data_IF_394760360381
#
_entry.id   IF_394760360381
#
_cell.length_a   1.000
_cell.length_b   1.000
_cell.length_c   1.000
_cell.angle_alpha   90.00
_cell.angle_beta   90.00
_cell.angle_gamma   90.00
#
_symmetry.space_group_name_H-M   'P 1'
#
loop_
_entity.id
_entity.type
_entity.pdbx_description
1 polymer ?
#
# COMPACT_ATOMS: atom_id res chain seq x y z
N UNK A 1 2.12 -16.91 -22.26
CA UNK A 1 2.57 -15.24 -21.85
C UNK A 1 3.47 -15.55 -20.35
N UNK A 2 4.58 -15.77 -20.96
CA UNK A 2 6.09 -16.02 -20.36
C UNK A 2 6.70 -14.75 -19.75
N UNK A 3 5.79 -14.03 -18.64
CA UNK A 3 6.54 -12.89 -17.96
C UNK A 3 5.34 -12.31 -16.84
N UNK A 4 4.43 -13.13 -16.06
CA UNK A 4 3.62 -12.13 -15.66
C UNK A 4 4.21 -12.17 -13.81
N UNK A 5 5.46 -12.81 -13.67
CA UNK A 5 6.00 -12.90 -12.36
C UNK A 5 6.77 -11.00 -12.45
N UNK A 6 7.25 -11.19 -13.84
CA UNK A 6 8.02 -10.44 -14.19
C UNK A 6 7.23 -8.85 -14.05
N UNK A 7 6.25 -8.46 -14.75
CA UNK A 7 5.20 -7.49 -14.63
C UNK A 7 4.79 -6.89 -13.14
N UNK A 8 4.35 -8.30 -12.37
CA UNK A 8 4.06 -8.08 -11.15
C UNK A 8 5.20 -7.59 -10.46
N UNK A 9 6.30 -7.71 -10.44
CA UNK A 9 7.76 -7.36 -9.76
C UNK A 9 7.97 -6.01 -10.38
N UNK A 10 7.06 -5.40 -11.74
CA UNK A 10 7.25 -3.97 -11.68
C UNK A 10 6.22 -3.33 -10.66
N UNK A 11 5.12 -4.23 -11.12
CA UNK A 11 3.96 -3.14 -10.43
C UNK A 11 4.58 -3.28 -8.82
N UNK A 12 5.11 -4.20 -8.13
CA UNK A 12 5.44 -3.99 -6.96
C UNK A 12 6.44 -3.28 -6.56
N UNK A 13 7.23 -3.23 -7.58
CA UNK A 13 8.54 -1.77 -7.70
C UNK A 13 8.33 -0.51 -7.41
N UNK A 14 7.48 -0.51 -8.62
CA UNK A 14 6.56 1.29 -9.07
C UNK A 14 5.64 1.47 -7.42
N UNK A 15 4.86 0.51 -6.89
CA UNK A 15 3.63 0.53 -6.05
C UNK A 15 4.79 1.41 -4.73
N UNK A 16 5.93 0.34 -4.66
CA UNK A 16 6.38 0.70 -3.30
C UNK A 16 7.74 1.53 -3.11
N UNK A 17 7.58 2.14 -4.33
CA UNK A 17 8.48 3.57 -4.53
C UNK A 17 7.54 4.73 -4.16
N UNK A 18 6.56 4.87 -4.23
CA UNK A 18 5.64 5.57 -4.02
C UNK A 18 5.09 5.86 -2.94
N UNK A 19 4.83 4.33 -2.01
CA UNK A 19 4.29 4.33 -0.77
C UNK A 19 5.24 4.38 -0.03
N UNK A 20 6.50 4.47 -0.22
CA UNK A 20 7.40 3.82 0.89
C UNK A 20 7.73 5.74 0.60
N UNK A 21 7.90 6.87 0.15
CA UNK A 21 7.70 7.45 -0.06
C UNK A 21 7.13 8.97 0.65
N UNK A 22 5.82 8.39 0.55
CA UNK A 22 4.85 9.03 1.27
C UNK A 22 4.38 8.93 2.68
N UNK A 23 4.87 7.60 3.09
CA UNK A 23 4.81 7.01 4.76
C UNK A 23 6.22 7.51 5.25
N UNK A 24 7.44 7.74 5.00
CA UNK A 24 8.74 8.00 5.29
C UNK A 24 9.24 9.39 5.31
N UNK A 25 8.65 9.80 4.45
CA UNK A 25 8.92 11.76 4.73
C UNK A 25 7.84 12.26 4.91
N UNK A 26 6.68 11.47 5.64
CA UNK A 26 5.42 12.35 6.20
C UNK A 26 5.57 13.14 7.01
N UNK A 27 6.40 12.91 8.13
CA UNK A 27 6.67 13.87 9.28
C UNK A 27 7.27 15.08 8.57
N UNK A 28 8.47 14.95 7.63
CA UNK A 28 9.44 15.87 7.69
C UNK A 28 8.24 16.44 6.24
N UNK A 29 7.89 16.32 5.76
CA UNK A 29 6.76 17.23 4.78
C UNK A 29 5.99 18.22 5.44
N UNK A 30 4.85 17.62 6.54
CA UNK A 30 3.68 17.78 7.51
C UNK A 30 4.73 19.26 8.36
N UNK A 31 5.95 18.61 9.11
CA UNK A 31 6.67 19.28 10.04
C UNK A 31 7.10 20.96 9.35
N UNK A 32 7.35 20.52 7.81
CA UNK A 32 8.41 21.87 6.68
C UNK A 32 7.03 22.59 6.73
N UNK A 33 5.92 22.18 6.80
CA UNK A 33 4.65 23.22 6.33
C UNK A 33 4.43 24.20 7.42
N UNK A 34 4.56 24.01 8.49
CA UNK A 34 4.69 23.97 10.01
C UNK A 34 3.67 23.51 10.77
N UNK A 35 3.33 22.48 10.80
CA UNK A 35 1.92 21.95 11.45
C UNK A 35 3.23 21.14 12.88
N UNK A 36 2.87 21.26 14.19
CA UNK A 36 3.76 20.33 14.91
C UNK A 36 3.98 19.48 15.31
N UNK A 37 5.03 18.65 15.71
CA UNK A 37 5.15 17.64 15.76
C UNK A 37 4.03 17.08 16.64
N UNK A 38 3.35 17.10 17.61
CA UNK A 38 2.58 16.59 18.14
C UNK A 38 1.57 16.18 17.37
N UNK A 39 0.94 17.27 16.23
CA UNK A 39 -0.44 17.16 15.38
C UNK A 39 0.10 16.00 14.52
N UNK A 40 1.33 16.49 13.88
CA UNK A 40 1.80 15.50 12.66
C UNK A 40 1.65 13.86 13.33
N UNK A 41 2.20 13.37 14.17
CA UNK A 41 1.64 11.95 15.28
C UNK A 41 0.46 11.84 15.30
N UNK A 42 -0.27 12.41 16.47
CA UNK A 42 -1.92 12.25 16.10
C UNK A 42 -2.17 11.89 14.79
N UNK A 43 -2.04 12.78 13.65
CA UNK A 43 -2.62 12.71 12.53
C UNK A 43 -2.33 11.07 11.69
N UNK A 44 -1.11 10.99 11.55
CA UNK A 44 -0.33 9.98 11.25
C UNK A 44 -0.75 8.54 11.98
N UNK A 45 -0.85 8.70 13.12
CA UNK A 45 -1.63 7.55 14.34
C UNK A 45 -2.98 7.25 13.77
N UNK A 46 -4.20 8.51 13.49
CA UNK A 46 -5.24 7.97 13.14
C UNK A 46 -5.39 7.36 11.47
N UNK A 47 -4.36 7.95 10.75
CA UNK A 47 -4.64 7.30 9.51
C UNK A 47 -3.54 5.70 9.61
N UNK A 48 -3.17 5.27 10.31
CA UNK A 48 -2.75 4.01 11.09
C UNK A 48 -3.94 3.54 11.24
N UNK A 49 -4.04 3.77 12.25
CA UNK A 49 -5.36 3.34 12.84
C UNK A 49 -6.52 2.55 12.41
N UNK A 50 -7.15 3.83 11.07
CA UNK A 50 -7.91 4.05 10.18
C UNK A 50 -7.73 2.89 9.03
N UNK A 51 -6.48 2.70 8.43
CA UNK A 51 -5.37 1.60 7.77
C UNK A 51 -5.88 0.13 8.69
N UNK A 52 -5.83 0.01 9.84
CA UNK A 52 -5.77 -1.05 10.55
C UNK A 52 -7.44 -1.52 10.20
N UNK A 53 -7.97 -0.28 10.48
CA UNK A 53 -9.43 -1.41 10.49
C UNK A 53 -10.55 -1.49 9.06
N UNK A 54 -9.83 -0.88 7.95
CA UNK A 54 -9.88 -0.85 6.72
C UNK A 54 -9.03 -2.01 6.22
N UNK A 55 -8.19 -2.50 6.48
CA UNK A 55 -7.82 -3.80 5.87
C UNK A 55 -8.10 -4.67 5.71
N UNK A 56 -8.73 -5.46 7.19
CA UNK A 56 -9.73 -6.67 7.09
C UNK A 56 -10.86 -6.71 6.47
N UNK A 57 -11.40 -5.44 6.30
CA UNK A 57 -12.41 -5.30 5.33
C UNK A 57 -12.23 -5.57 3.68
N UNK A 58 -11.08 -4.80 3.77
CA UNK A 58 -10.86 -4.99 1.97
C UNK A 58 -10.42 -6.27 1.86
N UNK A 59 -9.50 -7.06 2.94
CA UNK A 59 -9.07 -8.40 2.20
C UNK A 59 -10.10 -9.15 2.23
N UNK A 60 -11.60 -9.28 3.10
CA UNK A 60 -12.96 -10.07 3.16
C UNK A 60 -13.41 -9.66 1.67
N UNK A 61 -13.34 -8.27 1.29
CA UNK A 61 -13.66 -7.84 0.10
C UNK A 61 -13.10 -8.46 -1.40
N UNK A 62 -11.72 -8.56 -1.07
CA UNK A 62 -10.75 -9.56 -1.98
C UNK A 62 -10.92 -10.89 -2.25
N UNK A 63 -11.31 -11.44 -1.38
CA UNK A 63 -11.27 -13.03 -0.95
C UNK A 63 -12.73 -13.48 -2.05
N UNK A 64 -13.73 -12.74 -1.74
CA UNK A 64 -14.97 -12.57 -2.39
C UNK A 64 -15.06 -12.20 -3.92
N UNK A 65 -14.02 -10.62 -4.31
CA UNK A 65 -14.01 -10.04 -5.85
C UNK A 65 -13.46 -11.36 -6.61
N UNK A 66 -13.94 -11.30 -7.98
CA UNK A 66 -13.22 -11.38 -8.61
C UNK A 66 -11.75 -10.46 -9.73
N UNK A 67 -10.51 -10.95 -10.28
CA UNK A 67 -9.29 -10.59 -10.17
C UNK A 67 -9.79 -8.77 -10.88
N UNK A 68 -10.42 -8.64 -11.82
CA UNK A 68 -10.60 -7.40 -12.05
C UNK A 68 -11.14 -6.79 -11.39
N UNK A 69 -11.73 -6.69 -10.44
CA UNK A 69 -12.53 -6.06 -8.85
C UNK A 69 -11.63 -5.46 -8.54
N UNK A 70 -10.16 -6.45 -8.15
CA UNK A 70 -9.80 -6.13 -7.02
C UNK A 70 -8.46 -5.42 -7.84
N UNK A 71 -8.22 -5.23 -9.30
CA UNK A 71 -7.37 -4.08 -10.34
C UNK A 71 -8.08 -2.99 -10.44
N UNK A 72 -9.27 -2.95 -9.93
CA UNK A 72 -10.30 -1.81 -10.01
C UNK A 72 -10.02 -1.24 -8.73
N UNK A 73 -9.99 -1.63 -7.92
CA UNK A 73 -10.24 -1.10 -6.43
C UNK A 73 -8.92 -0.63 -6.17
N UNK A 74 -7.64 -1.28 -6.44
CA UNK A 74 -6.31 -0.81 -6.20
C UNK A 74 -6.35 0.71 -7.02
N UNK A 75 -6.83 0.68 -8.12
CA UNK A 75 -6.53 1.37 -9.51
C UNK A 75 -7.08 2.91 -8.70
N UNK A 76 -8.33 2.41 -7.97
CA UNK A 76 -9.34 3.80 -7.65
C UNK A 76 -8.56 4.18 -6.42
N UNK A 77 -7.74 3.49 -5.66
CA UNK A 77 -7.18 3.94 -4.15
C UNK A 77 -6.29 4.78 -4.86
N UNK A 78 -5.40 4.18 -5.47
CA UNK A 78 -4.00 4.74 -6.02
C UNK A 78 -4.30 6.15 -6.77
N UNK A 79 -5.52 6.21 -7.46
CA UNK A 79 -6.06 7.25 -8.53
C UNK A 79 -6.22 8.13 -7.37
N UNK A 80 -7.25 7.93 -5.91
CA UNK A 80 -7.39 8.95 -4.70
C UNK A 80 -5.95 9.46 -4.15
N UNK A 81 -4.78 8.67 -4.09
CA UNK A 81 -3.76 9.42 -3.17
C UNK A 81 -3.06 10.11 -4.69
N UNK A 82 -2.77 9.72 -5.70
CA UNK A 82 -2.66 10.63 -6.53
C UNK A 82 -3.34 12.16 -6.54
N UNK A 83 -4.45 12.05 -6.39
CA UNK A 83 -5.43 13.37 -6.52
C UNK A 83 -4.77 14.37 -4.88
N UNK A 84 -5.08 13.13 -4.35
CA UNK A 84 -3.93 13.95 -2.45
C UNK A 84 -3.11 14.32 -2.81
N UNK A 85 -1.89 14.12 -3.17
CA UNK A 85 -0.47 14.61 -3.43
C UNK A 85 -1.04 15.45 -4.49
N UNK A 86 -1.45 15.69 -5.60
CA UNK A 86 -1.83 16.86 -6.38
C UNK A 86 -2.05 18.07 -5.59
N UNK A 87 -3.53 17.74 -4.68
CA UNK A 87 -3.58 19.11 -3.92
C UNK A 87 -2.33 19.41 -2.84
N UNK A 88 -1.74 18.81 -2.76
CA UNK A 88 -0.90 19.25 -1.72
C UNK A 88 0.32 20.08 -2.76
N UNK A 89 0.30 20.44 -3.85
CA UNK A 89 1.25 21.35 -4.81
C UNK A 89 0.56 22.62 -5.12
N UNK A 90 -0.89 23.01 -4.86
CA UNK A 90 -1.65 24.05 -4.69
C UNK A 90 -0.75 24.96 -3.62
N UNK A 91 -0.53 26.14 -3.69
CA UNK A 91 0.32 27.18 -3.04
C UNK A 91 -1.20 28.17 -1.80
N UNK A 92 -1.25 28.41 -0.58
CA UNK A 92 -1.94 28.82 -0.22
C UNK A 92 -2.81 28.21 0.13
N UNK A 93 -2.66 26.78 0.51
CA UNK A 93 -3.59 25.88 1.37
C UNK A 93 -3.74 26.20 2.62
N UNK A 94 -4.92 26.18 3.33
CA UNK A 94 -5.14 26.20 4.36
C UNK A 94 -4.08 25.13 5.18
N UNK A 95 -3.40 25.03 6.24
CA UNK A 95 -2.42 23.86 7.29
C UNK A 95 -3.76 22.86 7.19
N UNK A 96 -4.96 22.61 7.87
CA UNK A 96 -5.53 21.71 7.87
C UNK A 96 -6.10 20.90 6.87
N UNK A 97 -6.09 21.54 5.82
CA UNK A 97 -6.35 20.63 4.28
C UNK A 97 -5.49 20.28 4.34
N UNK A 98 -4.29 20.77 4.34
CA UNK A 98 -2.66 19.97 4.04
C UNK A 98 -2.66 18.44 5.15
N UNK A 99 -2.81 18.64 6.28
CA UNK A 99 -2.55 17.89 7.19
C UNK A 99 -3.79 16.61 6.99
N UNK A 100 -5.34 16.98 6.59
CA UNK A 100 -6.37 16.06 6.37
C UNK A 100 -5.80 15.22 4.84
N UNK A 101 -6.08 15.81 4.26
CA UNK A 101 -5.37 15.70 2.54
C UNK A 101 -4.17 14.96 2.47
N UNK A 102 -2.98 14.95 3.21
CA UNK A 102 -1.71 14.27 3.27
C UNK A 102 -2.22 12.89 3.92
N UNK A 103 -2.99 12.75 4.89
CA UNK A 103 -3.36 11.85 5.75
C UNK A 103 -4.59 10.62 5.14
N UNK A 104 -5.21 11.22 4.37
CA UNK A 104 -6.00 10.50 3.43
C UNK A 104 -5.20 10.01 2.31
N UNK A 105 -4.31 10.75 1.90
CA UNK A 105 -3.22 10.03 0.60
C UNK A 105 -2.20 9.08 1.36
N UNK A 106 -2.17 9.16 2.79
CA UNK A 106 -1.29 7.52 3.37
C UNK A 106 -2.30 6.18 3.63
N UNK A 107 -3.42 6.97 3.86
CA UNK A 107 -4.64 5.61 4.25
C UNK A 107 -4.83 4.88 2.98
N UNK A 108 -4.87 5.54 1.91
CA UNK A 108 -5.67 5.39 0.39
C UNK A 108 -4.28 4.45 0.34
N UNK A 109 -2.59 4.79 0.39
CA UNK A 109 -1.77 4.46 0.21
C UNK A 109 -2.00 2.76 0.46
N UNK A 110 -2.00 2.67 1.92
CA UNK A 110 -1.41 1.14 2.78
C UNK A 110 -3.03 0.59 2.52
N UNK A 111 -4.12 1.08 2.56
CA UNK A 111 -5.38 0.44 2.20
C UNK A 111 -5.57 -0.62 1.28
N UNK A 112 -4.69 0.21 -0.04
CA UNK A 112 -4.33 -0.67 -1.03
C UNK A 112 -3.34 -2.22 -0.78
N UNK A 113 -2.65 -1.83 -0.33
CA UNK A 113 -1.49 -2.95 0.00
C UNK A 113 -2.00 -4.49 0.07
N UNK A 114 -3.32 -4.98 1.36
CA UNK A 114 -3.94 -6.19 1.33
C UNK A 114 -4.45 -6.92 -0.51
N UNK A 115 -5.26 -5.61 -1.25
CA UNK A 115 -5.27 -5.71 -2.28
C UNK A 115 -4.38 -6.21 -3.16
N UNK A 116 -3.79 -5.46 -3.17
CA UNK A 116 -2.09 -6.11 -3.99
C UNK A 116 -1.45 -7.33 -3.77
N UNK A 117 -1.30 -7.80 -2.64
CA UNK A 117 -1.03 -8.94 -2.27
C UNK A 117 -2.21 -9.90 -2.99
N UNK A 118 -3.23 -9.79 -2.56
CA UNK A 118 -4.64 -10.99 -2.57
C UNK A 118 -4.47 -10.81 -4.18
N UNK A 119 -4.06 -9.78 -5.26
CA UNK A 119 -3.63 -9.73 -6.24
C UNK A 119 -2.93 -10.85 -7.40
N UNK A 120 -1.82 -11.42 -6.58
CA UNK A 120 -0.92 -12.75 -6.88
C UNK A 120 -1.81 -13.94 -6.78
N UNK A 121 -2.42 -13.85 -5.72
CA UNK A 121 -2.52 -15.04 -5.58
C UNK A 121 -3.98 -15.32 -6.57
N UNK A 122 -5.22 -14.42 -6.63
CA UNK A 122 -6.11 -14.35 -7.60
C UNK A 122 -5.57 -14.70 -9.11
N UNK A 123 -4.31 -14.49 -9.53
CA UNK A 123 -3.89 -15.00 -10.38
C UNK A 123 -2.68 -16.08 -10.93
N UNK A 124 -2.67 -16.56 -9.59
CA UNK A 124 -1.59 -17.87 -9.47
C UNK A 124 -2.57 -19.29 -8.97
N UNK A 125 -4.32 -18.84 -8.58
CA UNK A 125 -5.52 -19.54 -8.42
C UNK A 125 -5.77 -19.52 -9.89
N UNK A 126 -5.61 -18.58 -10.62
CA UNK A 126 -6.38 -18.56 -11.79
C UNK A 126 -5.32 -19.05 -13.53
N UNK A 127 -4.18 -20.27 -12.48
CA UNK A 127 -3.32 -20.71 -13.61
C UNK A 127 -2.08 -19.75 -14.38
N UNK A 128 -1.92 -19.16 -13.93
CA UNK A 128 -0.82 -17.88 -14.19
C UNK A 128 0.37 -17.69 -12.86
N UNK A 129 1.33 -18.31 -12.87
CA UNK A 129 2.32 -18.57 -12.02
C UNK A 129 2.63 -17.54 -11.46
N UNK A 130 2.95 -16.70 -10.42
CA UNK A 130 3.34 -15.43 -9.93
C UNK A 130 4.60 -15.79 -8.96
N UNK A 131 5.44 -15.91 -9.09
CA UNK A 131 6.59 -15.83 -7.64
C UNK A 131 6.58 -14.56 -6.92
N UNK A 132 5.38 -14.35 -5.76
CA UNK A 132 5.50 -13.50 -4.77
C UNK A 132 6.42 -13.11 -3.75
N UNK A 133 7.64 -14.26 -3.64
CA UNK A 133 8.33 -13.52 -2.85
C UNK A 133 9.72 -12.83 -3.97
N UNK A 134 9.58 -13.19 -5.07
CA UNK A 134 10.54 -12.36 -5.62
C UNK A 134 10.20 -11.29 -5.81
N UNK A 135 8.75 -10.90 -6.30
CA UNK A 135 8.09 -10.02 -6.93
C UNK A 135 8.06 -8.75 -5.42
N UNK A 136 8.11 -9.63 -4.30
CA UNK A 136 7.69 -8.44 -3.44
C UNK A 136 9.38 -8.59 -2.84
N UNK A 137 10.41 -9.08 -3.05
CA UNK A 137 12.05 -8.67 -2.64
C UNK A 137 12.06 -7.41 -4.12
N UNK A 138 11.67 -7.30 -5.00
CA UNK A 138 11.17 -5.70 -5.91
C UNK A 138 10.89 -5.04 -5.16
N UNK A 139 9.98 -5.24 -4.47
CA UNK A 139 9.21 -4.23 -3.88
C UNK A 139 9.64 -3.38 -2.31
N UNK A 140 11.25 -4.40 -2.29
CA UNK A 140 12.01 -4.09 -1.17
C UNK A 140 13.11 -2.91 -1.28
N UNK A 141 13.88 -3.51 -2.56
CA UNK A 141 14.07 -2.67 -3.12
C UNK A 141 14.01 -1.34 -3.88
N UNK A 142 12.79 -1.42 -4.39
CA UNK A 142 12.20 -0.40 -4.54
C UNK A 142 11.60 0.93 -3.34
N UNK A 143 11.46 0.38 -2.29
CA UNK A 143 11.53 0.65 -1.06
C UNK A 143 12.81 1.30 -0.70
N UNK A 144 14.28 1.15 -0.28
CA UNK A 144 15.67 1.64 -0.67
C UNK A 144 15.79 2.57 -1.31
N UNK A 145 15.25 1.91 -3.06
CA UNK A 145 16.11 3.39 -3.50
C UNK A 145 15.53 4.29 -3.86
N UNK A 146 14.48 4.11 -3.65
CA UNK A 146 13.58 5.30 -3.32
C UNK A 146 13.42 6.39 -2.58
N UNK A 147 14.08 6.00 -1.40
CA UNK A 147 14.20 6.59 -0.14
C UNK A 147 15.38 7.40 -0.39
N UNK A 148 16.54 6.74 -0.83
CA UNK A 148 17.77 7.57 -0.95
C UNK A 148 17.73 8.33 -2.22
N UNK A 149 16.87 8.30 -3.33
CA UNK A 149 17.01 9.11 -4.21
C UNK A 149 16.22 10.36 -4.16
N UNK A 150 14.72 10.12 -2.79
CA UNK A 150 14.35 11.06 -2.40
C UNK A 150 15.05 12.00 -1.70
N UNK A 151 15.80 11.23 -0.90
CA UNK A 151 16.87 12.47 0.19
C UNK A 151 17.52 13.59 -0.57
N UNK A 152 18.03 12.94 -2.13
CA UNK A 152 19.03 13.64 -3.09
C UNK A 152 17.81 14.60 -3.74
N UNK A 153 16.69 13.94 -3.98
CA UNK A 153 15.41 15.33 -4.76
C UNK A 153 14.87 15.89 -3.63
N UNK A 154 14.77 15.93 -2.55
CA UNK A 154 14.68 17.10 -1.15
C UNK A 154 15.95 17.80 -0.84
N UNK A 155 16.58 17.20 -1.37
CA UNK A 155 17.92 18.21 -0.77
C UNK A 155 18.56 18.90 -2.08
N UNK A 156 17.92 19.01 -3.19
CA UNK A 156 17.95 19.48 -4.41
C UNK A 156 16.94 20.14 -4.96
N UNK A 157 15.68 20.03 -4.60
CA UNK A 157 14.45 20.61 -5.17
C UNK A 157 13.42 20.86 -4.33
N UNK A 158 13.61 20.55 -2.73
CA UNK A 158 12.98 20.44 -1.76
C UNK A 158 11.70 19.52 -1.78
N UNK A 159 10.86 20.27 -1.33
CA UNK A 159 9.36 19.55 -1.06
C UNK A 159 8.53 19.24 -2.29
N UNK A 160 8.41 20.32 -3.24
CA UNK A 160 8.49 20.22 -4.54
C UNK A 160 8.79 19.23 -5.44
N UNK A 161 9.65 18.97 -5.57
CA UNK A 161 10.90 17.65 -5.76
C UNK A 161 10.07 16.24 -5.76
N UNK A 162 10.09 16.16 -4.42
CA UNK A 162 9.17 15.13 -3.33
C UNK A 162 7.61 15.03 -3.95
N UNK A 163 7.39 15.94 -3.91
CA UNK A 163 5.68 15.91 -4.23
C UNK A 163 6.10 15.00 -5.79
N UNK A 164 6.38 15.55 -6.76
CA UNK A 164 6.75 15.37 -7.63
C UNK A 164 7.18 14.34 -8.16
N UNK A 165 8.17 13.69 -7.78
CA UNK A 165 8.53 12.26 -7.97
C UNK A 165 7.53 11.29 -7.25
N UNK A 166 6.61 11.41 -6.16
CA UNK A 166 5.90 10.68 -5.48
C UNK A 166 4.61 10.74 -6.25
N UNK A 167 4.07 11.79 -7.25
CA UNK A 167 3.41 11.90 -8.28
C UNK A 167 3.53 10.97 -9.25
N UNK A 168 4.82 10.64 -9.58
CA UNK A 168 5.42 10.23 -10.75
C UNK A 168 5.33 8.81 -10.83
N UNK A 169 5.96 8.30 -9.54
CA UNK A 169 6.11 6.90 -9.45
C UNK A 169 4.48 6.37 -8.79
N UNK A 170 4.06 7.63 -8.76
CA UNK A 170 2.37 7.24 -8.52
C UNK A 170 1.75 6.75 -9.83
N UNK A 171 1.79 7.47 -10.85
CA UNK A 171 1.69 7.20 -12.16
C UNK A 171 2.06 6.04 -12.67
N UNK A 172 3.18 5.32 -12.50
CA UNK A 172 4.29 4.73 -13.07
C UNK A 172 3.35 3.07 -12.53
N UNK A 173 3.17 3.73 -11.05
CA UNK A 173 2.38 2.53 -10.56
C UNK A 173 0.99 1.68 -11.40
N UNK A 174 0.01 3.01 -11.38
CA UNK A 174 -1.03 3.21 -12.49
C UNK A 174 -1.15 2.67 -13.67
N UNK A 175 0.19 2.74 -14.39
CA UNK A 175 0.58 2.15 -16.23
C UNK A 175 0.85 0.94 -15.68
N UNK A 176 1.59 0.51 -14.63
CA UNK A 176 1.80 -0.83 -14.69
C UNK A 176 0.57 -2.06 -14.58
N UNK A 177 -0.50 -1.56 -14.04
CA UNK A 177 -1.56 -2.42 -14.09
C UNK A 177 -2.03 -2.36 -16.00
N UNK A 178 -1.59 -1.34 -16.81
CA UNK A 178 -2.54 -1.97 -17.97
C UNK A 178 -1.80 -3.12 -18.59
N UNK A 179 -3.07 -3.89 -19.33
CA UNK A 179 -2.63 -5.44 -19.76
C UNK A 179 -2.30 -6.31 -18.57
N UNK A 180 -2.52 -6.14 -17.41
CA UNK A 180 -2.99 -7.22 -16.86
C UNK A 180 -3.90 -8.45 -17.52
N UNK A 181 -3.70 -9.88 -17.59
CA UNK A 181 -4.56 -10.71 -18.40
C UNK A 181 -6.04 -10.25 -17.00
N UNK A 182 -7.41 -10.31 -18.02
CA UNK A 182 -8.53 -10.39 -17.19
C UNK A 182 -8.64 -11.89 -16.96
N UNK A 183 -8.67 -11.75 -15.60
CA UNK A 183 -9.48 -12.84 -15.26
C UNK A 183 -10.64 -13.06 -15.00
N UNK A 184 -10.91 -14.27 -15.48
CA UNK A 184 -12.44 -14.57 -15.74
C UNK A 184 -12.92 -15.13 -14.87
N UNK A 185 -12.69 -15.54 -14.05
CA UNK A 185 -13.45 -16.60 -12.66
C UNK A 185 -11.97 -17.09 -12.06
N UNK A 186 -11.92 -17.22 -10.51
CA UNK A 186 -10.96 -18.05 -9.76
C UNK A 186 -11.68 -18.91 -9.86
N UNK A 187 -11.65 -20.80 -10.53
CA UNK A 187 -12.21 -21.51 -10.11
C UNK A 187 -12.33 -21.53 -8.32
N UNK A 188 -13.35 -21.78 -7.37
CA UNK A 188 -13.29 -22.25 -6.46
C UNK A 188 -12.58 -23.48 -6.07
N UNK A 189 -10.76 -23.33 -5.63
CA UNK A 189 -10.55 -24.65 -5.35
C UNK A 189 -11.39 -25.38 -4.73
N UNK A 190 -12.45 -27.02 -5.51
CA UNK A 190 -12.69 -27.91 -4.93
C UNK A 190 -11.67 -28.64 -4.24
N UNK A 191 -12.21 -28.26 -2.61
CA UNK A 191 -11.32 -28.56 -1.60
C UNK A 191 -11.18 -27.99 -0.18
N UNK A 192 -11.77 -26.76 -0.54
CA UNK A 192 -11.63 -26.26 1.29
C UNK A 192 -13.44 -25.82 1.31
N UNK A 193 -13.68 -26.69 1.69
CA UNK A 193 -15.16 -26.33 2.45
C UNK A 193 -14.55 -25.50 3.44
N UNK A 194 -15.02 -23.86 3.37
CA UNK A 194 -14.29 -23.70 4.59
C UNK A 194 -15.16 -23.99 5.95
N UNK A 195 -14.56 -24.71 6.57
CA UNK A 195 -15.45 -24.84 8.30
C UNK A 195 -14.97 -23.19 8.57
N UNK A 196 -16.16 -22.79 9.03
CA UNK A 196 -17.00 -21.43 9.20
C UNK A 196 -15.71 -21.04 10.51
N UNK A 197 -14.56 -20.34 9.84
CA UNK A 197 -13.51 -20.09 11.30
C UNK A 197 -13.63 -18.75 11.67
N UNK A 198 -14.36 -18.38 12.40
CA UNK A 198 -14.46 -17.37 12.80
C UNK A 198 -12.92 -17.26 13.55
N UNK A 199 -12.65 -16.00 13.80
CA UNK A 199 -11.46 -15.27 13.92
C UNK A 199 -11.27 -15.93 15.12
N UNK A 200 -11.79 -16.22 16.05
CA UNK A 200 -11.77 -16.40 17.16
C UNK A 200 -11.46 -17.71 17.37
N UNK A 201 -11.94 -18.92 16.31
CA UNK A 201 -11.62 -20.21 16.28
C UNK A 201 -10.26 -20.60 15.51
N UNK A 202 -10.26 -19.32 15.19
CA UNK A 202 -8.64 -19.25 13.89
C UNK A 202 -7.64 -19.27 15.09
N UNK A 203 -7.69 -18.29 16.51
CA UNK A 203 -6.76 -17.67 17.15
C UNK A 203 -6.43 -18.75 18.50
N UNK A 204 -7.86 -19.25 18.95
CA UNK A 204 -7.67 -20.56 19.54
C UNK A 204 -6.76 -21.96 18.43
N UNK A 205 -7.25 -22.29 17.07
CA UNK A 205 -6.33 -23.23 17.25
C UNK A 205 -4.68 -22.57 17.03
N UNK A 206 -4.39 -21.62 16.36
CA UNK A 206 -2.95 -21.56 16.38
C UNK A 206 -2.40 -20.31 17.02
N UNK A 207 -2.49 -20.79 18.56
CA UNK A 207 -1.50 -20.01 19.59
C UNK A 207 -0.76 -19.59 19.26
N UNK A 208 0.60 -19.99 18.70
CA UNK A 208 1.88 -19.68 18.62
C UNK A 208 1.50 -18.59 17.12
N UNK A 209 0.69 -18.58 16.32
CA UNK A 209 0.55 -17.33 15.41
C UNK A 209 0.29 -16.19 16.01
N UNK A 210 -0.42 -16.34 16.78
CA UNK A 210 -0.90 -15.34 17.90
C UNK A 210 0.24 -14.49 18.85
N UNK A 211 0.93 -15.62 19.37
CA UNK A 211 1.89 -14.88 20.20
C UNK A 211 2.78 -14.50 19.54
N UNK A 212 3.26 -14.91 18.06
CA UNK A 212 4.31 -14.23 17.13
C UNK A 212 3.62 -12.87 16.64
N UNK A 213 2.20 -12.85 16.53
CA UNK A 213 1.67 -11.80 16.13
C UNK A 213 2.23 -10.34 17.18
N UNK A 214 1.84 -10.86 18.87
CA UNK A 214 1.50 -10.37 19.62
C UNK A 214 3.20 -9.73 19.79
N UNK A 215 4.09 -10.93 19.54
CA UNK A 215 5.73 -10.32 19.97
C UNK A 215 6.30 -9.32 18.58
N UNK A 216 5.77 -9.36 17.57
CA UNK A 216 5.85 -8.41 16.06
C UNK A 216 5.04 -7.22 16.65
N UNK A 217 4.21 -7.47 17.23
CA UNK A 217 3.40 -5.83 17.44
C UNK A 217 4.15 -4.87 18.18
N UNK A 218 4.96 -6.01 19.81
CA UNK A 218 5.34 -5.49 20.93
C UNK A 218 6.99 -4.94 19.81
N UNK A 219 7.37 -5.74 19.38
CA UNK A 219 8.47 -5.28 18.55
C UNK A 219 8.45 -3.26 17.95
N UNK A 220 7.38 -3.77 17.04
CA UNK A 220 7.00 -2.42 16.63
C UNK A 220 6.80 -1.31 17.06
N UNK A 221 6.20 -1.78 18.24
CA UNK A 221 6.48 -0.41 19.65
C UNK A 221 7.51 -0.29 20.41
N UNK A 222 8.80 -0.53 20.12
CA UNK A 222 9.82 -0.05 20.54
C UNK A 222 10.74 -0.16 19.26
N UNK A 223 10.82 -0.25 18.57
CA UNK A 223 11.50 0.49 17.34
C UNK A 223 10.96 1.75 16.87
N UNK A 224 11.99 2.80 17.20
CA UNK A 224 11.96 4.35 16.92
C UNK A 224 11.84 4.67 15.33
#
# INVERSE_FOLDING_TARGET
>A
MKNLTLRYSITQFTYWAASSGIAFFATTYLLRRGISSGVVGTLLALAGLCSCMTQPLLAAYADRSRGAALTKLILLLSLLCSGCLLVQMVPGLPITVVAVVYALGVWCSDAAVPLLNALSVAYDNAGYPVNYGVARAFGAVATAVSSLVLGFVIARMGMVGMLLFLVAARFASILSFAGYPAISRAQPTEGRKGEDCTVLTFFSRYPIYCLSLLGIGFWGCFTP
#
